data_IF_149269204219
#
_entry.id   IF_149269204219
#
_cell.length_a   1.000
_cell.length_b   1.000
_cell.length_c   1.000
_cell.angle_alpha   90.00
_cell.angle_beta   90.00
_cell.angle_gamma   90.00
#
_symmetry.space_group_name_H-M   'P 1'
#
loop_
_entity.id
_entity.type
_entity.pdbx_description
1 polymer ?
#
# COMPACT_ATOMS: atom_id res chain seq x y z
N UNK A 1 54.72 45.06 24.54
CA UNK A 1 55.53 44.94 23.47
C UNK A 1 54.39 44.95 22.58
N UNK A 2 54.18 45.29 20.65
CA UNK A 2 53.32 46.23 20.69
C UNK A 2 51.94 45.45 19.70
N UNK A 3 50.59 46.03 20.36
CA UNK A 3 49.82 46.07 19.37
C UNK A 3 49.63 46.50 18.07
N UNK A 4 48.67 45.90 16.83
CA UNK A 4 48.18 46.29 15.69
C UNK A 4 47.06 46.86 15.66
N UNK A 5 46.53 48.01 15.26
CA UNK A 5 45.42 48.58 15.38
C UNK A 5 45.14 48.34 13.88
N UNK A 6 44.20 47.49 13.35
CA UNK A 6 43.73 48.16 11.74
C UNK A 6 42.48 48.73 11.33
N UNK A 7 42.58 49.91 11.81
CA UNK A 7 41.13 50.42 11.17
C UNK A 7 40.24 49.76 10.31
N UNK A 8 39.28 49.84 10.35
CA UNK A 8 38.17 49.20 9.38
C UNK A 8 37.74 50.76 8.68
N UNK A 9 38.02 50.57 6.64
CA UNK A 9 37.43 51.52 6.21
C UNK A 9 36.42 51.22 6.01
N UNK A 10 35.42 51.80 5.74
CA UNK A 10 33.67 51.46 5.13
C UNK A 10 33.78 51.78 3.23
N UNK A 11 33.69 50.91 2.84
CA UNK A 11 33.67 50.85 1.65
C UNK A 11 32.20 51.14 1.22
N UNK A 12 32.32 52.32 0.27
CA UNK A 12 31.16 53.02 -0.45
C UNK A 12 30.44 52.01 -1.34
N UNK A 13 29.30 51.13 -1.15
CA UNK A 13 28.29 50.73 -2.18
C UNK A 13 27.62 51.60 -2.73
N UNK A 14 28.18 52.15 -3.80
CA UNK A 14 27.50 53.17 -4.62
C UNK A 14 26.37 52.33 -5.09
N UNK A 15 25.15 52.88 -4.42
CA UNK A 15 23.48 52.67 -4.94
C UNK A 15 23.29 52.75 -6.83
N UNK A 16 23.44 51.61 -7.85
CA UNK A 16 23.13 51.94 -8.94
C UNK A 16 21.13 52.03 -8.80
N UNK A 17 20.64 52.70 -8.52
CA UNK A 17 19.27 52.76 -8.66
C UNK A 17 19.47 53.52 -9.81
N UNK A 18 18.66 52.96 -10.91
CA UNK A 18 18.28 53.49 -12.09
C UNK A 18 17.04 54.50 -11.52
N UNK A 19 17.22 55.84 -12.20
CA UNK A 19 15.84 56.15 -11.93
C UNK A 19 14.67 55.60 -12.81
N UNK A 20 13.59 54.79 -12.72
CA UNK A 20 12.61 54.57 -13.79
C UNK A 20 11.89 55.93 -13.95
N UNK A 21 12.36 56.50 -14.86
CA UNK A 21 11.74 57.61 -15.86
C UNK A 21 10.47 57.48 -15.98
N UNK A 22 9.22 57.49 -16.05
CA UNK A 22 7.88 57.78 -15.66
C UNK A 22 7.76 57.97 -17.43
N UNK A 23 7.91 56.98 -18.33
CA UNK A 23 7.23 57.43 -19.73
C UNK A 23 5.64 57.77 -19.71
N UNK A 24 5.90 59.16 -19.77
CA UNK A 24 4.71 59.71 -20.24
C UNK A 24 2.95 58.77 -21.19
N UNK A 25 2.98 58.20 -20.78
CA UNK A 25 1.27 57.56 -21.80
C UNK A 25 0.48 58.73 -21.73
N UNK A 26 0.62 59.26 -22.83
CA UNK A 26 -0.36 60.41 -22.38
C UNK A 26 -1.93 59.79 -23.27
N UNK A 27 -1.66 58.63 -24.06
CA UNK A 27 -3.18 58.25 -24.45
C UNK A 27 -3.87 57.47 -23.11
N UNK A 28 -5.09 57.57 -23.08
CA UNK A 28 -5.76 56.81 -21.91
C UNK A 28 -6.39 55.65 -22.65
N UNK A 29 -6.55 55.17 -24.02
CA UNK A 29 -6.68 54.08 -24.65
C UNK A 29 -5.85 53.24 -24.62
N UNK A 30 -4.55 53.90 -24.81
CA UNK A 30 -3.04 52.15 -24.91
C UNK A 30 -2.63 52.34 -23.35
N UNK A 31 -3.17 53.06 -22.62
CA UNK A 31 -2.87 52.53 -21.06
C UNK A 31 -4.05 51.00 -20.89
N UNK A 32 -4.80 51.20 -21.26
CA UNK A 32 -6.04 50.17 -21.02
C UNK A 32 -5.66 49.15 -22.20
N UNK A 33 -5.14 49.24 -23.20
CA UNK A 33 -4.45 48.36 -23.47
C UNK A 33 -3.49 47.64 -23.40
N UNK A 34 -2.28 48.13 -22.45
CA UNK A 34 -1.15 47.71 -22.20
C UNK A 34 -1.87 47.29 -20.65
N UNK A 35 -2.57 47.41 -20.29
CA UNK A 35 -3.17 46.85 -19.16
C UNK A 35 -4.03 45.68 -19.32
N UNK A 36 -4.21 44.92 -20.52
CA UNK A 36 -5.38 43.98 -20.77
C UNK A 36 -3.98 43.38 -21.54
N UNK A 37 -3.56 43.64 -22.09
CA UNK A 37 -2.14 42.67 -22.66
C UNK A 37 -1.48 42.40 -21.39
N UNK A 38 -1.11 42.93 -20.39
CA UNK A 38 -0.26 42.45 -19.23
C UNK A 38 -1.05 41.64 -18.62
N UNK A 39 -2.65 41.56 -18.40
CA UNK A 39 -3.60 40.56 -17.69
C UNK A 39 -3.48 39.25 -18.68
N UNK A 40 -3.41 39.70 -19.98
CA UNK A 40 -3.58 38.24 -21.08
C UNK A 40 -2.51 37.21 -20.54
N UNK A 41 -1.17 38.42 -20.62
CA UNK A 41 -0.23 37.15 -20.51
C UNK A 41 0.23 36.68 -18.54
N UNK A 42 0.05 37.71 -17.79
CA UNK A 42 -0.25 36.95 -16.72
C UNK A 42 -1.07 35.15 -16.30
N UNK A 43 -2.28 35.00 -17.14
CA UNK A 43 -2.92 34.03 -17.39
C UNK A 43 -2.22 32.97 -17.92
N UNK A 44 -1.29 33.70 -18.80
CA UNK A 44 -0.62 32.50 -19.63
C UNK A 44 1.24 31.75 -18.90
N UNK A 45 1.04 32.12 -17.38
CA UNK A 45 1.97 31.84 -16.27
C UNK A 45 1.43 30.67 -16.36
N UNK A 46 1.98 29.49 -16.96
CA UNK A 46 1.73 28.03 -16.25
C UNK A 46 2.13 27.90 -14.75
N UNK A 47 1.33 27.37 -14.27
CA UNK A 47 0.65 26.86 -12.57
C UNK A 47 2.29 25.90 -12.27
N UNK A 48 2.56 26.45 -11.69
CA UNK A 48 3.87 25.76 -11.38
C UNK A 48 3.41 24.30 -11.26
N UNK A 49 4.42 23.22 -11.92
CA UNK A 49 4.48 21.76 -11.40
C UNK A 49 3.96 21.59 -9.97
N UNK A 50 2.93 20.64 -10.06
CA UNK A 50 2.42 20.41 -8.60
C UNK A 50 3.97 19.66 -7.79
N UNK A 51 4.35 19.82 -7.39
CA UNK A 51 5.92 19.08 -6.47
C UNK A 51 5.23 17.21 -6.37
N UNK A 52 5.49 17.01 -6.74
CA UNK A 52 5.61 15.09 -6.87
C UNK A 52 5.73 14.55 -5.41
N UNK A 53 4.83 14.51 -4.59
CA UNK A 53 4.73 13.94 -3.11
C UNK A 53 5.12 12.27 -3.13
N UNK A 54 5.77 11.66 -2.39
CA UNK A 54 5.94 10.52 -2.09
C UNK A 54 4.44 10.22 -0.39
N UNK A 55 3.93 9.05 -0.79
CA UNK A 55 3.00 8.18 0.14
C UNK A 55 3.72 7.02 0.71
N UNK A 56 4.00 6.73 2.14
CA UNK A 56 4.35 5.23 2.64
C UNK A 56 3.51 4.69 3.17
N UNK A 57 3.16 3.63 2.56
CA UNK A 57 1.80 2.90 2.62
C UNK A 57 2.73 1.15 3.16
N UNK A 58 1.74 0.72 4.68
CA UNK A 58 2.00 -0.28 5.12
C UNK A 58 0.80 -1.26 3.90
N UNK A 59 1.73 -2.52 3.78
CA UNK A 59 0.84 -3.52 2.83
C UNK A 59 1.18 -4.84 3.94
N UNK A 60 -0.55 -5.56 3.92
CA UNK A 60 -0.41 -6.82 3.91
C UNK A 60 -0.45 -7.98 2.96
N UNK A 61 0.79 -8.53 3.06
CA UNK A 61 1.82 -9.33 2.39
C UNK A 61 1.19 -9.95 0.97
N UNK A 62 -0.10 -10.68 1.08
CA UNK A 62 -1.07 -10.62 0.20
C UNK A 62 -0.96 -10.12 -1.49
N UNK A 63 -1.22 -8.56 -0.57
CA UNK A 63 -1.69 -7.68 -1.92
C UNK A 63 -0.31 -7.05 -2.42
N UNK A 64 0.71 -7.84 -2.05
CA UNK A 64 2.16 -7.26 -3.08
C UNK A 64 2.32 -6.79 -3.92
N UNK A 65 1.77 -8.00 -4.99
CA UNK A 65 1.91 -7.69 -6.26
C UNK A 65 1.06 -6.56 -7.13
N UNK A 66 -0.55 -6.70 -6.59
CA UNK A 66 -1.35 -5.72 -6.83
C UNK A 66 -1.28 -4.25 -6.38
N UNK A 67 -0.53 -4.12 -5.08
CA UNK A 67 0.15 -3.24 -4.62
C UNK A 67 0.99 -2.42 -5.46
N UNK A 68 1.94 -2.95 -5.74
CA UNK A 68 2.92 -2.66 -7.15
C UNK A 68 2.67 -2.00 -8.27
N UNK A 69 1.55 -2.76 -8.53
CA UNK A 69 0.97 -2.43 -9.84
C UNK A 69 -0.18 -1.13 -9.90
N UNK A 70 -0.81 -1.38 -9.03
CA UNK A 70 -1.76 0.02 -8.80
C UNK A 70 -0.75 1.13 -8.44
N UNK A 71 0.28 0.98 -7.63
CA UNK A 71 1.54 2.65 -7.34
C UNK A 71 1.80 2.58 -8.78
N UNK A 72 1.96 1.93 -9.75
CA UNK A 72 2.58 2.34 -11.26
C UNK A 72 1.32 2.88 -11.75
N UNK A 73 0.55 2.22 -12.01
CA UNK A 73 -0.61 3.65 -12.61
C UNK A 73 -0.77 4.53 -11.97
N UNK A 74 -1.14 4.31 -10.46
CA UNK A 74 -1.31 6.06 -9.82
C UNK A 74 -0.09 6.96 -9.74
N UNK A 75 1.21 6.45 -10.17
CA UNK A 75 2.70 7.30 -10.48
C UNK A 75 1.87 7.91 -11.30
N UNK A 76 1.57 7.42 -13.02
CA UNK A 76 1.48 7.39 -14.27
C UNK A 76 0.15 8.41 -14.31
N UNK A 77 -0.39 8.50 -13.69
CA UNK A 77 -1.72 9.35 -13.54
C UNK A 77 -1.97 10.64 -12.84
N UNK A 78 -1.17 10.67 -11.69
CA UNK A 78 -0.95 11.56 -10.98
C UNK A 78 0.22 12.41 -10.45
N UNK A 79 1.62 11.97 -11.23
CA UNK A 79 2.92 12.10 -10.97
C UNK A 79 3.25 11.94 -9.34
N UNK A 80 2.23 11.41 -8.75
CA UNK A 80 2.86 11.32 -7.22
C UNK A 80 3.36 9.69 -7.15
N UNK A 81 4.22 9.26 -5.86
CA UNK A 81 4.94 8.05 -6.07
C UNK A 81 4.19 7.33 -4.82
N UNK A 82 3.95 5.95 -4.69
CA UNK A 82 4.06 5.20 -3.77
C UNK A 82 5.14 4.30 -3.17
N UNK A 83 5.27 4.30 -1.50
CA UNK A 83 6.64 3.21 -1.13
C UNK A 83 5.86 2.55 -0.67
N UNK A 84 6.15 1.05 -0.07
CA UNK A 84 5.74 -0.09 0.22
C UNK A 84 6.05 -0.66 1.02
N UNK A 85 6.00 -1.14 2.33
CA UNK A 85 6.44 -1.95 3.65
C UNK A 85 5.69 -2.62 3.34
N UNK A 86 5.72 -4.55 3.45
CA UNK A 86 4.95 -5.42 3.40
C UNK A 86 5.31 -6.24 4.58
N UNK A 87 4.50 -6.81 5.08
CA UNK A 87 4.38 -7.55 6.08
C UNK A 87 2.75 -8.46 6.45
N UNK A 88 3.29 -9.11 7.52
CA UNK A 88 1.41 -9.65 8.40
C UNK A 88 0.83 -8.17 8.83
N UNK A 89 -0.74 -8.50 8.72
CA UNK A 89 -1.36 -7.05 9.36
C UNK A 89 -0.96 -6.48 10.52
N UNK A 90 -0.85 -7.91 11.69
CA UNK A 90 -0.42 -7.73 12.59
C UNK A 90 0.59 -6.59 13.17
N UNK A 91 1.84 -7.34 12.43
CA UNK A 91 2.77 -6.45 12.71
C UNK A 91 2.89 -5.22 12.10
N UNK A 92 2.40 -5.04 11.12
CA UNK A 92 2.30 -3.61 10.10
C UNK A 92 1.56 -2.86 11.21
N UNK A 93 0.60 -3.59 12.07
CA UNK A 93 -0.21 -2.65 12.78
C UNK A 93 0.45 -2.17 14.05
N UNK A 94 1.38 -3.23 14.72
CA UNK A 94 2.51 -3.17 15.93
C UNK A 94 3.67 -1.95 15.65
N UNK A 95 3.89 -2.12 14.20
CA UNK A 95 4.45 -0.58 13.82
C UNK A 95 4.20 0.29 13.97
N UNK A 96 2.65 0.65 13.41
CA UNK A 96 1.98 1.93 13.51
C UNK A 96 1.71 2.38 14.85
N UNK A 97 1.38 1.46 15.81
CA UNK A 97 1.30 1.78 17.44
C UNK A 97 2.60 2.43 17.56
N UNK A 98 3.53 1.81 17.35
CA UNK A 98 4.99 2.32 17.83
C UNK A 98 5.23 3.67 16.91
N UNK A 99 5.01 4.42 16.39
CA UNK A 99 5.03 5.56 15.25
C UNK A 99 5.57 4.93 14.23
N UNK A 100 5.75 4.11 13.77
CA UNK A 100 6.19 3.98 12.15
C UNK A 100 5.80 5.27 11.33
N UNK A 101 7.03 5.58 10.25
CA UNK A 101 6.25 6.97 9.16
C UNK A 101 5.36 5.99 8.21
N UNK A 102 4.45 5.45 8.70
CA UNK A 102 3.38 5.02 7.46
C UNK A 102 2.14 6.06 7.42
N UNK A 103 1.74 6.43 6.65
CA UNK A 103 0.87 7.89 6.18
C UNK A 103 -0.47 6.96 5.77
N UNK A 104 -0.19 5.50 4.51
CA UNK A 104 -1.67 4.70 4.90
C UNK A 104 -1.09 3.30 4.81
N UNK A 105 -2.82 2.74 5.91
CA UNK A 105 -2.66 1.25 5.61
C UNK A 105 -3.36 0.65 5.01
N UNK A 106 -2.95 -0.54 4.48
CA UNK A 106 -3.65 -1.64 3.73
C UNK A 106 -3.36 -3.21 4.56
N UNK A 107 -4.36 -3.39 5.03
CA UNK A 107 -5.05 -4.36 5.88
C UNK A 107 -5.02 -5.82 5.64
N UNK A 108 -5.09 -6.82 5.60
CA UNK A 108 -5.25 -8.01 4.90
C UNK A 108 -6.81 -8.60 6.23
N UNK A 109 -7.14 -7.93 6.97
CA UNK A 109 -8.76 -7.70 7.85
C UNK A 109 -9.13 -6.71 7.90
N UNK A 110 -10.52 -6.39 8.51
CA UNK A 110 -11.26 -5.26 8.91
C UNK A 110 -10.61 -4.46 10.26
N UNK A 111 -10.35 -5.91 11.33
CA UNK A 111 -10.36 -5.23 12.76
C UNK A 111 -9.16 -4.76 13.12
N UNK A 112 -7.81 -4.29 12.79
CA UNK A 112 -6.56 -3.35 12.94
C UNK A 112 -6.52 -2.02 12.24
N UNK A 113 -7.63 -1.88 11.06
CA UNK A 113 -7.89 -0.54 10.52
C UNK A 113 -9.09 -0.28 11.78
N UNK A 114 -10.15 -0.65 12.06
CA UNK A 114 -10.98 -0.36 13.21
C UNK A 114 -9.68 -0.03 14.73
N UNK A 115 -9.17 -0.95 14.57
CA UNK A 115 -8.35 -0.40 15.94
C UNK A 115 -7.78 0.52 15.77
N UNK A 116 -6.96 0.87 14.65
CA UNK A 116 -6.14 2.11 14.25
C UNK A 116 -7.16 3.20 14.34
N UNK A 117 -7.93 3.24 13.76
CA UNK A 117 -9.63 4.64 13.94
C UNK A 117 -9.74 4.58 15.56
N UNK A 118 -9.96 3.79 16.47
CA UNK A 118 -10.66 3.98 17.83
C UNK A 118 -9.40 4.30 18.69
N UNK A 119 -7.97 3.79 18.51
CA UNK A 119 -6.57 4.36 18.99
C UNK A 119 -6.45 5.84 18.46
N UNK A 120 -7.19 6.46 17.65
CA UNK A 120 -6.70 7.77 17.31
C UNK A 120 -5.74 7.89 16.30
N UNK A 121 -4.82 6.89 15.92
CA UNK A 121 -3.81 6.46 15.16
C UNK A 121 -4.29 6.79 13.56
N UNK A 122 -5.39 6.74 13.16
CA UNK A 122 -5.86 6.93 11.81
C UNK A 122 -6.89 7.88 11.11
N UNK A 123 -7.70 8.36 10.54
CA UNK A 123 -8.85 9.44 10.10
C UNK A 123 -9.77 8.78 10.17
N UNK A 124 -10.90 8.97 11.06
CA UNK A 124 -11.87 8.27 11.12
C UNK A 124 -12.93 7.95 9.58
N UNK A 125 -12.82 8.53 9.12
CA UNK A 125 -14.15 8.60 8.45
C UNK A 125 -13.49 8.01 6.18
N UNK A 126 -12.46 7.37 6.80
CA UNK A 126 -11.29 7.23 5.90
C UNK A 126 -11.56 5.81 5.62
N UNK A 127 -11.86 4.60 6.70
CA UNK A 127 -11.66 3.30 6.71
C UNK A 127 -12.55 2.88 5.73
N UNK A 128 -12.33 2.11 4.55
CA UNK A 128 -13.14 1.18 3.92
C UNK A 128 -12.50 0.02 3.28
N UNK A 129 -13.75 -1.14 2.86
CA UNK A 129 -12.68 -2.33 2.26
C UNK A 129 -12.63 -2.28 1.00
N UNK A 130 -11.54 -2.29 0.88
CA UNK A 130 -10.99 -2.04 -0.66
C UNK A 130 -10.79 -3.88 -1.33
N UNK A 131 -10.91 -5.01 -0.54
CA UNK A 131 -10.72 -5.83 -1.45
C UNK A 131 -11.55 -7.16 -0.13
N UNK A 132 -11.37 -8.43 -0.89
CA UNK A 132 -11.77 -9.36 0.01
C UNK A 132 -10.84 -10.65 -0.90
N UNK A 133 -10.20 -11.19 -0.08
CA UNK A 133 -9.32 -12.34 -0.45
C UNK A 133 -10.26 -13.76 -0.71
N UNK A 134 -9.10 -14.39 -1.09
CA UNK A 134 -10.01 -15.97 -1.50
C UNK A 134 -8.30 -16.86 -0.72
N UNK A 135 -8.55 -17.96 0.20
CA UNK A 135 -7.59 -19.25 0.65
C UNK A 135 -7.48 -20.00 -0.40
N UNK A 136 -6.36 -20.95 -0.74
CA UNK A 136 -5.86 -21.69 -1.45
C UNK A 136 -5.02 -23.15 -0.61
N UNK A 137 -5.54 -24.00 -0.82
CA UNK A 137 -4.66 -24.61 -0.64
C UNK A 137 -3.76 -25.35 -1.78
N UNK A 138 -2.31 -25.04 -1.87
CA UNK A 138 -1.27 -25.05 -2.81
C UNK A 138 -0.35 -25.74 -3.12
N UNK A 139 0.39 -26.99 -3.46
CA UNK A 139 1.38 -27.47 -3.87
C UNK A 139 2.33 -27.09 -5.10
N UNK A 140 3.18 -26.95 -5.41
CA UNK A 140 4.31 -26.97 -6.89
C UNK A 140 3.95 -28.29 -7.28
N UNK A 141 3.82 -29.43 -6.58
CA UNK A 141 3.20 -30.58 -7.53
C UNK A 141 2.33 -30.57 -8.33
N UNK A 142 2.00 -30.66 -9.41
CA UNK A 142 0.93 -30.64 -10.59
C UNK A 142 0.22 -31.83 -10.61
N UNK A 143 0.03 -32.42 -9.10
CA UNK A 143 -1.05 -33.47 -8.96
C UNK A 143 -1.17 -33.75 -7.79
N UNK A 144 -0.28 -33.19 -6.79
CA UNK A 144 -0.84 -33.49 -5.20
C UNK A 144 -2.43 -33.18 -4.60
N UNK A 145 -2.50 -31.61 -4.95
CA UNK A 145 -3.65 -30.92 -4.62
C UNK A 145 -4.93 -31.26 -5.66
N UNK A 146 -5.85 -32.09 -4.93
CA UNK A 146 -7.06 -32.14 -5.34
C UNK A 146 -7.98 -31.35 -5.27
N UNK A 147 -8.81 -31.40 -3.57
CA UNK A 147 -9.45 -31.29 -3.29
C UNK A 147 -9.06 -31.35 -1.15
N UNK A 148 -10.08 -31.20 -0.26
CA UNK A 148 -9.76 -30.86 1.05
C UNK A 148 -9.15 -32.62 1.34
N UNK A 149 -8.93 -34.22 0.61
CA UNK A 149 -8.80 -35.13 1.43
C UNK A 149 -7.52 -35.24 1.10
N UNK A 150 -6.41 -34.35 -0.10
CA UNK A 150 -5.10 -34.20 -0.03
C UNK A 150 -4.78 -33.81 1.61
N UNK A 151 -5.61 -33.54 2.87
CA UNK A 151 -4.62 -33.60 3.90
C UNK A 151 -4.70 -34.66 4.82
N UNK A 152 -5.62 -35.54 4.06
CA UNK A 152 -5.29 -36.70 4.50
C UNK A 152 -4.38 -38.25 4.23
N UNK A 153 -3.52 -37.45 3.10
CA UNK A 153 -2.40 -37.83 2.39
C UNK A 153 -1.20 -38.30 3.75
N UNK A 154 -0.89 -39.61 4.06
CA UNK A 154 0.48 -39.87 5.01
C UNK A 154 1.41 -39.27 4.37
N UNK A 155 1.90 -38.66 3.50
CA UNK A 155 3.17 -38.99 2.98
C UNK A 155 3.55 -37.16 3.03
N UNK A 156 2.09 -36.22 3.21
CA UNK A 156 2.90 -34.73 3.68
C UNK A 156 3.48 -34.72 4.74
N UNK A 157 4.52 -34.15 4.70
CA UNK A 157 5.43 -34.02 5.91
C UNK A 157 5.27 -32.89 6.98
N UNK A 158 5.10 -31.77 6.10
CA UNK A 158 5.07 -30.04 6.07
C UNK A 158 4.00 -29.35 5.69
N UNK A 159 3.39 -28.73 5.90
CA UNK A 159 2.60 -27.91 5.83
C UNK A 159 2.62 -26.34 6.35
N UNK A 160 2.66 -25.41 5.05
CA UNK A 160 3.17 -23.89 5.38
C UNK A 160 1.75 -23.29 5.88
N UNK A 161 2.01 -22.48 7.29
CA UNK A 161 0.51 -21.65 7.01
C UNK A 161 1.73 -20.55 7.78
N UNK A 162 1.02 -19.31 7.44
CA UNK A 162 1.00 -18.04 8.09
C UNK A 162 0.63 -17.61 9.55
N UNK A 163 1.42 -17.13 10.12
CA UNK A 163 1.44 -17.28 11.38
C UNK A 163 -0.14 -16.42 12.37
N UNK A 164 -0.54 -17.20 12.66
CA UNK A 164 -2.48 -16.99 12.65
C UNK A 164 -2.63 -15.87 13.96
N UNK A 165 -1.55 -15.54 14.20
CA UNK A 165 -1.88 -14.59 15.45
C UNK A 165 -1.54 -12.94 14.78
N UNK A 166 -0.80 -12.90 13.72
CA UNK A 166 -0.62 -11.62 12.87
C UNK A 166 -0.79 -11.83 11.83
N UNK A 167 -1.55 -12.78 11.03
CA UNK A 167 -1.26 -13.21 9.64
C UNK A 167 -3.26 -13.36 9.46
N UNK A 168 -4.04 -12.93 9.13
CA UNK A 168 -5.50 -13.11 8.95
C UNK A 168 -5.71 -14.04 7.77
N UNK A 169 -4.56 -14.74 6.91
CA UNK A 169 -4.54 -15.79 5.85
C UNK A 169 -4.13 -16.57 6.84
N UNK A 170 -3.26 -17.11 7.94
CA UNK A 170 -3.19 -17.86 8.80
C UNK A 170 -4.34 -18.06 9.83
N UNK A 171 -4.56 -17.38 10.26
CA UNK A 171 -5.99 -17.82 11.11
C UNK A 171 -7.23 -18.08 9.98
N UNK A 172 -7.57 -17.91 9.17
CA UNK A 172 -8.01 -18.21 8.13
C UNK A 172 -7.98 -20.04 7.88
N UNK A 173 -6.55 -20.31 7.49
CA UNK A 173 -6.13 -21.60 7.58
C UNK A 173 -6.50 -22.26 8.17
N UNK A 174 -6.03 -21.89 9.87
CA UNK A 174 -6.26 -22.86 11.36
C UNK A 174 -8.01 -23.04 11.07
N UNK A 175 -8.66 -21.96 11.02
CA UNK A 175 -9.98 -22.15 10.92
C UNK A 175 -10.55 -23.20 9.83
N UNK A 176 -10.34 -23.05 8.46
CA UNK A 176 -10.50 -24.26 7.92
C UNK A 176 -10.02 -25.62 8.02
N UNK A 177 -8.53 -25.81 8.54
CA UNK A 177 -8.26 -27.30 9.54
C UNK A 177 -8.88 -27.65 10.43
N UNK A 178 -9.86 -26.50 11.37
CA UNK A 178 -10.59 -26.87 12.35
C UNK A 178 -11.90 -27.57 12.13
N UNK A 179 -12.18 -26.38 10.87
CA UNK A 179 -13.79 -26.97 10.35
C UNK A 179 -13.85 -28.33 9.75
N UNK A 180 -12.72 -28.71 9.55
CA UNK A 180 -12.00 -30.25 8.61
C UNK A 180 -12.19 -31.40 9.56
N UNK A 181 -11.84 -30.99 10.99
CA UNK A 181 -11.30 -31.68 11.84
C UNK A 181 -10.47 -32.59 11.90
N UNK A 182 -9.47 -31.87 11.48
CA UNK A 182 -7.74 -32.00 10.90
C UNK A 182 -7.07 -31.33 11.52
N UNK A 183 -7.46 -30.55 12.11
CA UNK A 183 -5.93 -29.10 12.94
C UNK A 183 -5.32 -30.39 13.44
N UNK A 184 -6.06 -31.15 14.95
CA UNK A 184 -5.30 -31.66 16.01
C UNK A 184 -3.95 -32.79 15.31
N UNK A 185 -4.16 -33.30 14.57
CA UNK A 185 -3.67 -34.06 13.54
C UNK A 185 -2.34 -33.69 12.91
N UNK A 186 -2.65 -32.67 11.79
CA UNK A 186 -1.54 -31.79 11.20
C UNK A 186 -0.96 -30.62 12.06
N UNK A 187 -1.20 -30.18 13.20
CA UNK A 187 -0.54 -29.55 13.76
C UNK A 187 1.11 -29.50 14.16
N UNK A 188 1.48 -30.59 14.60
CA UNK A 188 2.75 -30.97 14.49
C UNK A 188 3.19 -30.94 12.97
N UNK A 189 2.37 -30.91 11.67
CA UNK A 189 3.20 -30.54 10.68
C UNK A 189 2.90 -29.48 9.75
N UNK A 190 2.55 -28.28 10.78
CA UNK A 190 2.04 -27.12 10.38
C UNK A 190 3.80 -26.28 10.25
N UNK A 191 4.57 -25.63 9.19
CA UNK A 191 5.44 -24.82 9.09
C UNK A 191 4.88 -23.26 9.69
N UNK A 192 5.58 -22.53 10.16
CA UNK A 192 4.55 -21.04 10.13
C UNK A 192 5.74 -19.79 9.60
N UNK A 193 4.98 -19.00 8.75
CA UNK A 193 5.73 -18.17 7.80
C UNK A 193 5.29 -16.78 8.71
N UNK A 194 5.97 -16.16 8.92
CA UNK A 194 6.08 -14.74 9.19
C UNK A 194 4.50 -13.99 8.53
N UNK A 195 4.60 -13.97 7.75
CA UNK A 195 3.44 -13.54 6.61
C UNK A 195 2.88 -14.65 5.61
N UNK A 196 2.17 -14.25 4.74
CA UNK A 196 1.47 -15.26 3.69
C UNK A 196 2.58 -14.80 2.36
N UNK A 197 3.41 -13.88 2.38
CA UNK A 197 4.88 -14.44 1.39
C UNK A 197 5.50 -15.27 1.83
N UNK A 198 6.18 -15.08 2.82
CA UNK A 198 6.98 -16.50 3.10
C UNK A 198 6.49 -17.86 3.40
N UNK A 199 4.87 -18.16 3.54
CA UNK A 199 4.60 -18.95 3.45
C UNK A 199 4.27 -19.46 2.38
N UNK A 200 4.03 -18.84 0.94
CA UNK A 200 4.22 -19.21 -0.35
C UNK A 200 5.42 -19.69 -0.46
N UNK A 201 6.38 -18.47 -0.38
CA UNK A 201 7.90 -19.15 -0.31
C UNK A 201 8.39 -20.88 -0.21
N UNK A 202 8.00 -20.84 1.46
CA UNK A 202 8.06 -22.38 1.65
C UNK A 202 7.74 -23.59 0.87
N UNK A 203 6.57 -23.21 -0.14
CA UNK A 203 5.89 -24.32 -1.32
C UNK A 203 6.34 -24.02 -1.98
N UNK A 204 6.96 -22.89 -2.98
CA UNK A 204 7.54 -22.61 -3.92
C UNK A 204 8.80 -22.82 -3.84
N UNK A 205 9.52 -23.48 -2.72
CA UNK A 205 11.51 -23.89 -2.82
C UNK A 205 11.31 -25.34 -2.26
N UNK A 206 10.43 -25.48 -2.32
CA UNK A 206 10.03 -27.15 -1.92
C UNK A 206 10.54 -27.42 -0.30
N UNK A 207 10.31 -26.79 0.64
CA UNK A 207 10.09 -27.12 2.19
C UNK A 207 9.09 -27.14 2.53
N UNK A 208 7.66 -27.04 2.05
CA UNK A 208 6.97 -27.77 2.80
C UNK A 208 6.64 -27.70 1.38
N UNK A 209 5.65 -29.48 1.38
CA UNK A 209 4.88 -30.08 0.15
C UNK A 209 3.33 -29.66 0.05
N UNK A 210 2.80 -28.69 0.81
CA UNK A 210 1.83 -28.32 1.10
C UNK A 210 1.68 -27.10 2.13
N UNK A 211 0.75 -25.42 1.43
CA UNK A 211 0.67 -24.85 2.30
C UNK A 211 -0.24 -24.26 1.67
N UNK A 212 -1.15 -23.61 2.76
CA UNK A 212 -2.49 -21.86 2.48
C UNK A 212 -1.85 -20.70 2.37
N UNK A 213 -2.46 -20.47 0.77
CA UNK A 213 -1.46 -19.13 0.61
C UNK A 213 -2.93 -18.44 -0.32
N UNK A 214 -2.75 -17.03 -0.03
CA UNK A 214 -3.70 -16.02 -0.87
C UNK A 214 -3.62 -16.64 -2.79
N UNK A 215 -4.68 -16.03 -3.43
CA UNK A 215 -4.77 -16.62 -4.50
C UNK A 215 -4.15 -15.71 -4.97
N UNK A 216 -4.54 -14.49 -4.63
CA UNK A 216 -3.23 -13.47 -5.62
C UNK A 216 -2.02 -13.55 -5.70
N UNK A 217 -1.12 -14.34 -4.63
CA UNK A 217 -0.19 -14.94 -5.02
C UNK A 217 0.20 -16.43 -6.20
N UNK A 218 -0.99 -16.34 -6.96
CA UNK A 218 -1.23 -18.13 -7.86
C UNK A 218 -1.27 -17.33 -8.79
N UNK A 219 -1.77 -16.09 -9.42
CA UNK A 219 -2.25 -15.22 -10.56
C UNK A 219 -1.52 -15.51 -11.58
N UNK A 220 -0.17 -15.50 -11.34
CA UNK A 220 0.80 -15.52 -12.49
C UNK A 220 1.23 -16.80 -12.70
N UNK A 221 0.63 -17.62 -11.80
CA UNK A 221 1.59 -19.09 -11.96
C UNK A 221 0.98 -19.60 -12.20
N UNK A 222 0.87 -20.76 -13.25
CA UNK A 222 0.02 -21.34 -13.63
C UNK A 222 0.91 -23.02 -13.37
N UNK A 223 1.68 -23.13 -12.56
CA UNK A 223 2.30 -24.51 -12.21
C UNK A 223 1.80 -25.19 -10.90
N UNK A 224 1.77 -25.97 -10.88
CA UNK A 224 1.36 -26.34 -9.52
C UNK A 224 -0.20 -27.30 -8.96
N UNK A 225 -0.26 -27.63 -8.33
CA UNK A 225 -2.08 -28.29 -7.71
C UNK A 225 -2.28 -27.37 -6.81
N UNK A 226 -3.72 -27.14 -7.10
CA UNK A 226 -4.54 -26.20 -6.24
C UNK A 226 -5.85 -26.66 -5.74
N UNK A 227 -6.47 -26.19 -4.71
CA UNK A 227 -7.54 -26.05 -4.36
C UNK A 227 -7.94 -25.28 -3.76
N UNK A 228 -9.08 -24.21 -4.05
CA UNK A 228 -9.37 -23.02 -3.93
C UNK A 228 -10.58 -23.43 -2.61
N UNK A 229 -10.29 -23.28 -1.34
CA UNK A 229 -10.60 -23.58 0.24
C UNK A 229 -11.96 -22.67 0.38
N UNK A 230 -13.54 -23.26 0.56
CA UNK A 230 -14.67 -23.14 0.38
C UNK A 230 -14.96 -22.10 1.51
N UNK A 231 -15.98 -21.01 1.04
CA UNK A 231 -15.88 -19.82 2.46
C UNK A 231 -16.26 -20.04 3.48
N UNK A 232 -17.15 -21.02 3.38
CA UNK A 232 -17.89 -21.51 4.85
C UNK A 232 -16.99 -22.37 5.81
N UNK A 233 -15.55 -22.32 5.32
CA UNK A 233 -14.68 -23.00 6.11
C UNK A 233 -14.31 -22.34 6.76
N UNK A 234 -14.27 -20.95 6.49
CA UNK A 234 -13.30 -19.72 7.64
C UNK A 234 -13.64 -18.90 7.39
N UNK A 235 -13.33 -17.73 8.34
CA UNK A 235 -13.92 -16.33 8.31
C UNK A 235 -13.73 -15.73 7.17
N UNK A 236 -14.70 -14.73 6.67
CA UNK A 236 -14.32 -13.77 5.56
C UNK A 236 -13.15 -13.07 5.32
N UNK A 237 -12.26 -13.37 4.69
CA UNK A 237 -11.12 -12.46 4.33
C UNK A 237 -10.89 -10.79 3.75
N UNK A 238 -12.40 -10.25 4.52
CA UNK A 238 -12.53 -8.85 3.81
C UNK A 238 -11.67 -8.11 4.53
N UNK A 239 -10.68 -7.33 3.67
CA UNK A 239 -9.71 -6.16 4.06
C UNK A 239 -9.61 -4.80 4.06
N UNK A 240 -9.38 -4.22 4.93
CA UNK A 240 -9.94 -2.44 4.92
C UNK A 240 -8.52 -1.75 4.30
N UNK A 241 -8.80 -0.50 4.04
CA UNK A 241 -7.85 0.05 3.86
C UNK A 241 -8.17 1.53 4.73
N UNK A 242 -7.21 2.12 5.64
CA UNK A 242 -7.64 3.85 6.24
C UNK A 242 -6.34 4.53 6.17
N UNK A 243 -6.37 5.50 5.92
CA UNK A 243 -5.53 7.13 5.93
C UNK A 243 -5.01 7.10 7.58
N UNK A 244 -3.84 6.96 7.95
CA UNK A 244 -3.25 7.43 9.05
C UNK A 244 -2.87 8.90 9.41
N UNK A 245 -3.17 9.15 10.61
CA UNK A 245 -3.23 10.66 10.96
C UNK A 245 -1.78 11.32 10.12
N UNK A 246 -0.38 11.04 10.50
CA UNK A 246 0.36 11.31 9.96
C UNK A 246 0.39 11.29 8.53
N UNK A 247 0.02 10.88 7.59
CA UNK A 247 -0.63 11.04 5.98
C UNK A 247 -2.01 12.00 6.16
N UNK A 248 -2.61 12.72 7.30
CA UNK A 248 -3.35 13.38 6.57
C UNK A 248 -3.45 14.76 5.80
N UNK A 249 -2.39 15.32 5.58
CA UNK A 249 -1.90 16.16 5.14
C UNK A 249 -1.77 16.21 3.94
N UNK A 250 -0.82 14.92 3.58
CA UNK A 250 0.02 14.02 2.72
C UNK A 250 -1.00 14.42 1.06
N UNK A 251 -0.87 15.17 0.55
CA UNK A 251 -1.84 15.42 -1.05
C UNK A 251 -2.01 14.07 -1.33
N UNK A 252 -0.51 13.01 -1.97
CA UNK A 252 -0.06 11.96 -2.16
C UNK A 252 -0.93 10.65 -1.36
N UNK A 253 -1.06 11.01 -0.22
CA UNK A 253 -1.62 9.54 0.54
C UNK A 253 -3.52 9.94 0.30
N UNK A 254 -4.15 11.31 0.30
CA UNK A 254 -5.63 11.27 0.03
C UNK A 254 -5.81 10.91 -1.42
N UNK A 255 -4.70 11.26 -2.28
CA UNK A 255 -5.32 11.01 -3.87
C UNK A 255 -4.97 9.47 -4.18
N UNK A 256 -4.30 8.75 -3.37
CA UNK A 256 -3.86 7.24 -3.14
C UNK A 256 -4.94 6.55 -2.79
N UNK A 257 -5.63 7.25 -1.77
CA UNK A 257 -7.07 6.58 -1.31
C UNK A 257 -8.21 7.07 -2.47
N UNK A 258 -8.54 7.59 -2.55
CA UNK A 258 -9.10 8.21 -3.93
C UNK A 258 -8.29 6.90 -5.02
N UNK A 259 -7.33 7.23 -5.61
CA UNK A 259 -7.28 6.24 -7.05
C UNK A 259 -7.75 4.59 -6.41
N UNK A 260 -7.32 4.13 -4.93
CA UNK A 260 -7.84 2.94 -4.95
C UNK A 260 -8.99 2.62 -4.93
N UNK A 261 -9.99 3.16 -5.06
CA UNK A 261 -11.42 3.07 -4.86
C UNK A 261 -12.04 3.28 -6.35
N UNK A 262 -11.01 3.80 -7.52
CA UNK A 262 -10.90 3.93 -8.82
C UNK A 262 -11.33 2.91 -9.33
N UNK A 263 -11.46 2.96 -10.87
CA UNK A 263 -12.32 1.57 -11.70
C UNK A 263 -10.46 1.29 -12.06
N UNK A 264 -9.27 1.85 -11.98
CA UNK A 264 -8.19 1.41 -12.57
C UNK A 264 -7.84 0.12 -11.50
N UNK A 265 -7.94 1.08 -10.51
CA UNK A 265 -7.29 0.30 -9.44
C UNK A 265 -8.66 -1.39 -8.67
N UNK A 266 -9.61 -1.18 -9.42
CA UNK A 266 -10.37 -2.35 -9.37
C UNK A 266 -10.23 -3.60 -10.22
N UNK A 267 -9.62 -2.91 -11.67
CA UNK A 267 -8.91 -4.09 -12.58
C UNK A 267 -8.19 -4.77 -11.99
N UNK A 268 -7.27 -4.06 -11.41
CA UNK A 268 -5.89 -4.55 -11.12
C UNK A 268 -6.72 -5.65 -9.89
N UNK A 269 -7.24 -4.95 -9.31
CA UNK A 269 -7.56 -6.00 -7.97
C UNK A 269 -8.63 -7.16 -8.50
N UNK A 270 -9.02 -7.32 -9.16
CA UNK A 270 -10.21 -8.63 -9.86
C UNK A 270 -8.84 -9.55 -10.49
N UNK A 271 -8.07 -8.83 -11.74
CA UNK A 271 -6.97 -9.34 -12.42
C UNK A 271 -6.20 -10.55 -11.00
N UNK A 272 -5.96 -10.14 -9.71
CA UNK A 272 -5.40 -10.17 -8.99
C UNK A 272 -6.47 -11.37 -8.12
N UNK A 273 -7.59 -11.73 -8.33
CA UNK A 273 -8.57 -12.78 -7.94
C UNK A 273 -9.47 -12.34 -6.40
N UNK A 274 -8.91 -10.95 -6.51
CA UNK A 274 -9.92 -10.31 -5.24
C UNK A 274 -11.79 -9.90 -6.29
N UNK A 275 -12.23 -10.08 -4.69
CA UNK A 275 -13.08 -9.45 -4.86
C UNK A 275 -13.51 -8.19 -4.20
N UNK A 276 -14.20 -7.60 -5.32
CA UNK A 276 -14.40 -5.82 -4.87
C UNK A 276 -15.44 -5.44 -4.04
N UNK A 277 -15.77 -6.32 -3.77
CA UNK A 277 -17.70 -5.85 -3.02
C UNK A 277 -18.61 -5.27 -3.79
N UNK A 278 -18.72 -5.36 -5.30
CA UNK A 278 -19.97 -3.99 -5.72
C UNK A 278 -21.14 -4.79 -5.02
#
# INVERSE_FOLDING_TARGET
MPGFNIRSRPGLISSWLFPLERIPIANPSLRILIGLLVAELVLLIPAPPALAERVRIAVAANFTAAAKEIGALFAQATGHEASYSFGSTGQLYAQITQGAPFEFFLAADQARPAQAVAAGLAVADTRFTYAAGRLVLFSKDESLVTDETTLHNPSITKIAVANPVTAPYGAAAVAALQALEVYARLAPRLVCGNNIAQTYQFVATGNAELGFVALSQLVRHNEGSRWLVPDHLHPALAQDAVLLRRGADNRAARRFMVFLKGPAAAAVKMRYGYDTGN
#
